data_IF_474431347800
#
_entry.id   IF_474431347800
#
_cell.length_a   1.000
_cell.length_b   1.000
_cell.length_c   1.000
_cell.angle_alpha   90.00
_cell.angle_beta   90.00
_cell.angle_gamma   90.00
#
_symmetry.space_group_name_H-M   'P 1'
#
loop_
_entity.id
_entity.type
_entity.pdbx_description
1 polymer ?
#
# COMPACT_ATOMS: atom_id res chain seq x y z
N UNK A 1 5.89 11.24 -10.90
CA UNK A 1 5.12 11.35 -10.09
C UNK A 1 3.89 12.30 -9.62
N UNK A 2 2.80 12.37 -9.73
CA UNK A 2 1.48 12.85 -9.23
C UNK A 2 1.65 13.72 -7.91
N UNK A 3 1.86 14.88 -7.59
CA UNK A 3 1.63 15.22 -6.27
C UNK A 3 0.30 15.23 -6.13
N UNK A 4 -0.96 15.71 -7.05
CA UNK A 4 -2.21 15.87 -6.17
C UNK A 4 -2.50 14.37 -5.65
N UNK A 5 -2.32 13.29 -6.36
CA UNK A 5 -2.00 11.80 -6.15
C UNK A 5 -1.57 10.78 -4.24
N UNK A 6 -0.21 12.09 -4.51
CA UNK A 6 0.76 11.30 -3.05
C UNK A 6 -0.31 12.30 -2.25
N UNK A 7 -0.89 13.50 -2.34
CA UNK A 7 -1.73 14.62 -1.57
C UNK A 7 -2.62 13.58 -0.89
N UNK A 8 -3.55 13.16 -2.05
CA UNK A 8 -4.67 12.32 -1.78
C UNK A 8 -4.38 11.21 -0.87
N UNK A 9 -3.05 10.46 -1.25
CA UNK A 9 -2.83 9.44 -0.03
C UNK A 9 -2.36 9.47 0.91
N UNK A 10 -1.23 10.58 1.14
CA UNK A 10 -1.21 10.92 2.84
C UNK A 10 -2.29 11.29 3.33
N UNK A 11 -3.25 12.17 3.14
CA UNK A 11 -4.32 12.47 3.49
C UNK A 11 -5.35 11.27 4.04
N UNK A 12 -5.54 10.24 2.97
CA UNK A 12 -6.07 9.46 3.21
C UNK A 12 -5.03 8.47 4.79
N UNK A 13 -3.61 8.27 4.86
CA UNK A 13 -2.79 7.56 5.47
C UNK A 13 -2.88 8.33 6.84
N UNK A 14 -3.51 9.71 6.97
CA UNK A 14 -3.28 10.63 7.96
C UNK A 14 -4.28 10.11 9.43
N UNK A 15 -5.21 9.45 7.95
CA UNK A 15 -6.66 9.22 8.97
C UNK A 15 -6.54 7.94 9.82
N UNK A 16 -5.72 7.40 9.39
CA UNK A 16 -5.43 5.86 10.06
C UNK A 16 -4.78 6.04 11.38
N UNK A 17 -4.43 7.03 11.93
CA UNK A 17 -4.17 7.23 13.21
C UNK A 17 -2.74 6.43 13.39
N UNK A 18 -2.22 6.37 12.47
CA UNK A 18 -1.19 5.78 12.31
C UNK A 18 0.91 5.93 12.10
N UNK A 19 0.50 7.58 13.26
CA UNK A 19 1.62 8.26 13.13
C UNK A 19 2.25 8.31 14.64
N UNK A 20 3.96 8.48 14.22
CA UNK A 20 4.98 8.70 15.14
C UNK A 20 4.52 9.68 16.17
N UNK A 21 4.47 9.10 17.44
CA UNK A 21 3.82 9.78 18.90
C UNK A 21 4.93 10.53 19.45
N UNK A 22 6.12 10.04 19.07
CA UNK A 22 7.53 10.36 20.05
C UNK A 22 8.42 10.16 19.36
N UNK A 23 9.75 10.57 20.01
CA UNK A 23 11.11 9.96 19.53
C UNK A 23 11.40 8.43 19.07
N UNK A 24 11.13 8.18 20.51
CA UNK A 24 11.31 6.37 20.07
C UNK A 24 10.58 5.51 19.44
N UNK A 25 9.75 6.03 18.61
CA UNK A 25 8.66 4.99 18.10
C UNK A 25 8.55 5.37 16.11
N UNK A 26 9.08 4.36 15.88
CA UNK A 26 8.86 4.20 14.55
C UNK A 26 7.38 3.11 13.96
N UNK A 27 7.04 3.80 13.30
CA UNK A 27 5.34 3.63 12.76
C UNK A 27 5.38 3.85 11.29
N UNK A 28 5.58 2.68 10.71
CA UNK A 28 5.18 2.92 9.09
C UNK A 28 3.92 1.88 8.92
N UNK A 29 3.98 1.68 7.04
CA UNK A 29 2.94 0.63 6.50
C UNK A 29 3.87 0.17 5.80
N UNK A 30 4.02 -1.22 5.36
CA UNK A 30 4.77 -1.84 4.15
C UNK A 30 3.04 -2.26 3.38
N UNK A 31 3.21 -2.29 1.94
CA UNK A 31 2.15 -2.32 0.55
C UNK A 31 2.83 -2.90 -0.06
N UNK A 32 1.92 -4.20 -0.08
CA UNK A 32 2.35 -5.23 -1.08
C UNK A 32 1.06 -5.32 -2.12
N UNK A 33 1.52 -5.60 -2.93
CA UNK A 33 0.52 -6.31 -4.53
C UNK A 33 0.86 -7.69 -4.89
N UNK A 34 0.06 -8.57 -5.11
CA UNK A 34 0.07 -9.51 -5.99
C UNK A 34 -0.52 -10.02 -6.76
N UNK A 35 -0.07 -10.87 -8.13
CA UNK A 35 -0.89 -10.78 -9.29
C UNK A 35 -1.08 -12.62 -9.16
N UNK A 36 -1.91 -12.94 -8.57
CA UNK A 36 -2.40 -14.46 -8.74
C UNK A 36 -3.28 -14.91 -9.65
N UNK A 37 -3.58 -13.89 -10.70
CA UNK A 37 -4.56 -14.12 -11.96
C UNK A 37 -2.95 -14.24 -13.22
N UNK A 38 -2.45 -14.10 -13.00
CA UNK A 38 -0.96 -14.19 -13.53
C UNK A 38 -0.51 -12.91 -15.27
N UNK A 39 -1.86 -12.50 -14.88
CA UNK A 39 -2.19 -11.39 -16.29
C UNK A 39 -1.39 -10.07 -16.51
N UNK A 40 -0.51 -10.12 -15.35
CA UNK A 40 0.34 -8.52 -15.49
C UNK A 40 -0.44 -7.64 -14.40
N UNK A 41 -1.68 -7.27 -13.61
CA UNK A 41 -2.76 -6.48 -13.09
C UNK A 41 -2.44 -6.73 -11.50
N UNK A 42 -2.19 -6.15 -10.56
CA UNK A 42 -2.69 -6.96 -9.25
C UNK A 42 -3.33 -7.07 -8.66
N UNK A 43 -4.38 -8.18 -8.29
CA UNK A 43 -5.59 -8.67 -7.95
C UNK A 43 -6.06 -8.52 -6.12
N UNK A 44 -4.68 -8.19 -5.49
CA UNK A 44 -4.97 -7.89 -4.27
C UNK A 44 -3.64 -7.00 -3.66
N UNK A 45 -4.08 -6.04 -2.85
CA UNK A 45 -3.06 -5.10 -2.12
C UNK A 45 -3.37 -5.60 -0.48
N UNK A 46 -2.45 -5.55 0.16
CA UNK A 46 -1.79 -5.57 1.81
C UNK A 46 -1.67 -4.79 2.57
N UNK A 47 -2.03 -3.96 3.30
CA UNK A 47 -1.91 -2.88 3.73
C UNK A 47 -1.77 -3.40 5.39
N UNK A 48 -0.10 -3.50 5.74
CA UNK A 48 0.73 -4.41 6.91
C UNK A 48 1.20 -2.97 7.77
N UNK A 49 0.51 -2.59 8.90
CA UNK A 49 1.12 -1.94 10.17
C UNK A 49 1.94 -1.97 10.77
N UNK A 50 3.00 -1.49 10.64
CA UNK A 50 4.49 -1.71 11.48
C UNK A 50 4.67 -0.74 12.49
N UNK A 51 5.41 -1.68 13.79
CA UNK A 51 5.58 -0.67 14.67
C UNK A 51 7.59 -1.20 14.70
N UNK A 52 8.21 -0.10 14.11
CA UNK A 52 9.57 -0.23 13.93
C UNK A 52 10.67 -0.76 15.29
N UNK A 53 11.33 -1.57 15.61
CA UNK A 53 12.59 -1.82 16.44
C UNK A 53 12.67 -0.90 17.23
N UNK A 54 12.29 -1.05 18.76
CA UNK A 54 12.10 0.27 19.90
C UNK A 54 13.32 -0.40 20.47
N UNK A 55 14.03 0.35 21.52
CA UNK A 55 15.02 -0.02 22.68
C UNK A 55 15.10 -1.37 23.28
N UNK A 56 14.11 -1.64 23.41
CA UNK A 56 13.61 -3.59 23.72
C UNK A 56 12.50 -4.43 22.71
N UNK A 57 12.26 -4.12 22.30
CA UNK A 57 11.23 -4.42 20.96
C UNK A 57 12.09 -4.81 19.50
N UNK A 58 11.95 -5.94 18.87
CA UNK A 58 11.72 -6.21 17.25
C UNK A 58 11.02 -5.49 16.84
N UNK A 59 11.23 -5.34 14.89
CA UNK A 59 10.25 -4.68 14.17
C UNK A 59 9.01 -5.68 14.49
N UNK A 60 7.69 -5.27 14.57
CA UNK A 60 5.83 -5.95 14.99
C UNK A 60 5.64 -5.60 13.53
N UNK A 61 5.03 -6.74 12.92
CA UNK A 61 3.17 -6.42 12.36
C UNK A 61 2.64 -6.17 13.46
N UNK A 62 1.84 -5.12 13.39
CA UNK A 62 0.67 -4.70 14.69
C UNK A 62 -0.89 -4.88 13.99
N UNK A 63 -0.96 -5.04 12.63
CA UNK A 63 -2.44 -5.32 12.30
C UNK A 63 -1.81 -5.43 10.48
N UNK A 64 -3.11 -5.64 10.10
CA UNK A 64 -3.14 -5.93 8.06
C UNK A 64 -4.37 -5.91 7.89
N UNK A 65 -4.25 -5.40 6.74
CA UNK A 65 -5.97 -5.21 5.94
C UNK A 65 -5.63 -5.66 4.68
N UNK A 66 -6.58 -5.91 3.84
CA UNK A 66 -6.52 -6.38 2.33
C UNK A 66 -7.38 -5.49 1.62
N UNK A 67 -7.20 -5.61 0.61
CA UNK A 67 -8.35 -5.40 -0.48
C UNK A 67 -8.18 -6.51 -2.01
N UNK A 68 -9.23 -6.40 -2.64
CA UNK A 68 -9.36 -7.93 -3.57
C UNK A 68 -9.61 -7.77 -4.54
N UNK A 69 -9.12 -7.80 -6.07
CA UNK A 69 -9.83 -8.00 -7.04
C UNK A 69 -10.13 -9.68 -7.36
N UNK A 70 -11.81 -9.56 -7.10
CA UNK A 70 -12.22 -10.86 -7.11
C UNK A 70 -12.18 -11.58 -8.67
N UNK A 71 -13.10 -10.91 -9.90
CA UNK A 71 -13.82 -11.22 -10.89
C UNK A 71 -12.15 -10.61 -11.83
N UNK A 72 -11.17 -10.14 -11.67
CA UNK A 72 -10.10 -10.19 -12.63
C UNK A 72 -10.42 -8.64 -13.01
N UNK A 73 -10.89 -7.26 -13.20
CA UNK A 73 -11.48 -6.67 -14.20
C UNK A 73 -10.89 -5.40 -14.16
N UNK A 74 -9.62 -5.35 -12.49
CA UNK A 74 -8.72 -4.19 -12.09
C UNK A 74 -9.57 -2.94 -11.00
N UNK A 75 -10.87 -3.54 -10.86
CA UNK A 75 -11.07 -3.00 -9.49
C UNK A 75 -11.02 -3.98 -7.95
N UNK A 76 -11.34 -3.20 -6.92
CA UNK A 76 -11.08 -4.03 -5.39
C UNK A 76 -12.57 -3.80 -5.41
N UNK A 77 -13.11 -5.02 -5.76
CA UNK A 77 -14.57 -5.34 -5.18
C UNK A 77 -14.57 -5.60 -3.10
N UNK A 78 -14.00 -5.80 -2.69
CA UNK A 78 -13.81 -6.65 -1.62
C UNK A 78 -12.58 -6.24 -0.64
N UNK A 79 -12.70 -5.92 0.17
CA UNK A 79 -11.83 -5.84 1.69
C UNK A 79 -11.64 -6.42 2.88
N UNK A 80 -10.98 -6.76 3.68
CA UNK A 80 -10.44 -7.23 4.60
C UNK A 80 -10.41 -5.73 5.64
N UNK A 81 -10.93 -5.89 6.36
CA UNK A 81 -10.49 -4.40 7.51
C UNK A 81 -11.16 -4.64 8.93
N UNK A 82 -9.94 -3.63 10.13
CA UNK A 82 -10.66 -3.53 10.82
C UNK A 82 -10.48 -2.07 11.55
N UNK A 83 -10.68 -1.88 13.36
CA UNK A 83 -10.10 -0.49 13.48
C UNK A 83 -8.93 -0.19 12.93
N UNK A 84 -8.87 0.13 11.30
CA UNK A 84 -7.75 0.47 11.30
C UNK A 84 -7.58 2.23 11.27
N UNK A 85 -8.98 3.44 11.15
CA UNK A 85 -8.34 4.62 11.96
C UNK A 85 -8.45 4.62 13.68
N UNK A 86 -8.45 3.49 14.36
CA UNK A 86 -8.32 3.42 15.73
C UNK A 86 -8.79 4.42 16.83
N UNK A 87 -10.16 4.10 16.39
CA UNK A 87 -11.11 4.73 16.91
C UNK A 87 -12.30 4.53 17.59
N UNK A 88 -11.69 3.00 17.81
CA UNK A 88 -12.47 2.04 18.84
C UNK A 88 -13.68 1.81 18.16
N UNK A 89 -13.99 2.03 16.96
CA UNK A 89 -15.07 0.83 16.60
C UNK A 89 -14.70 0.28 15.19
N UNK A 90 -15.61 -0.93 14.83
CA UNK A 90 -15.14 -1.27 13.36
C UNK A 90 -16.64 -0.93 12.90
N UNK A 91 -16.51 -0.34 11.72
CA UNK A 91 -17.52 0.56 10.65
C UNK A 91 -17.26 0.63 9.25
N UNK A 92 -18.08 0.95 8.51
CA UNK A 92 -17.72 1.47 7.08
C UNK A 92 -16.83 2.55 6.87
N UNK A 93 -16.12 2.90 7.59
CA UNK A 93 -15.12 4.22 7.71
C UNK A 93 -14.35 3.37 7.19
N UNK A 94 -13.48 2.50 8.50
CA UNK A 94 -12.93 1.54 7.76
C UNK A 94 -12.67 1.30 6.67
N UNK A 95 -13.62 0.48 5.92
CA UNK A 95 -13.70 0.08 4.91
C UNK A 95 -13.35 0.29 4.25
N UNK A 96 -13.76 1.99 3.84
CA UNK A 96 -13.65 3.00 3.21
C UNK A 96 -11.96 3.90 2.96
N UNK A 97 -11.23 3.17 4.17
CA UNK A 97 -10.11 3.68 4.45
C UNK A 97 -9.10 2.86 3.61
N UNK A 98 -9.66 1.89 4.35
CA UNK A 98 -8.75 0.17 3.16
C UNK A 98 -8.86 0.53 1.81
N UNK A 99 -10.34 0.26 1.78
CA UNK A 99 -10.35 0.92 -0.40
C UNK A 99 -9.55 1.99 -0.74
N UNK A 100 -9.62 3.02 0.12
CA UNK A 100 -8.94 4.12 -1.03
C UNK A 100 -7.44 4.35 -0.34
N UNK A 101 -7.21 3.13 0.57
CA UNK A 101 -6.15 3.64 0.39
C UNK A 101 -4.72 2.06 -0.65
N UNK A 102 -5.91 1.43 -0.84
CA UNK A 102 -5.58 0.42 -2.01
C UNK A 102 -5.30 0.92 -3.69
N UNK A 103 -6.87 1.04 -3.53
CA UNK A 103 -6.58 1.93 -5.08
C UNK A 103 -6.32 3.15 -5.32
N UNK A 104 -5.59 3.85 -4.14
CA UNK A 104 -4.23 4.92 -4.51
C UNK A 104 -3.21 5.02 -4.69
N UNK A 105 -2.69 3.71 -4.14
CA UNK A 105 -1.58 2.80 -4.09
C UNK A 105 -1.27 2.76 -5.26
N UNK A 106 -2.50 1.23 -6.06
CA UNK A 106 -2.73 1.23 -7.69
C UNK A 106 -2.10 2.31 -8.65
N UNK A 107 -2.83 3.33 -8.21
CA UNK A 107 -2.52 4.38 -9.34
C UNK A 107 -0.86 4.71 -9.37
N UNK A 108 -0.60 4.84 -8.66
CA UNK A 108 0.81 4.85 -8.43
C UNK A 108 1.65 4.34 -9.41
N UNK A 109 1.65 3.11 -9.83
CA UNK A 109 2.43 2.29 -10.50
C UNK A 109 3.29 1.85 -9.82
N UNK A 110 3.47 1.59 -8.46
CA UNK A 110 4.52 1.22 -7.85
C UNK A 110 4.84 0.11 -8.18
N UNK A 111 3.95 -1.03 -8.43
CA UNK A 111 3.77 -2.66 -8.82
C UNK A 111 4.35 -3.03 -9.82
N UNK A 112 4.83 -2.09 -10.72
CA UNK A 112 4.90 -2.16 -12.38
C UNK A 112 6.43 -2.33 -12.64
N UNK A 113 7.09 -3.42 -13.19
CA UNK A 113 8.54 -3.28 -13.17
C UNK A 113 8.72 -2.00 -13.91
N UNK A 114 10.04 -0.99 -13.65
CA UNK A 114 10.40 0.17 -14.25
C UNK A 114 10.61 -0.52 -15.86
N UNK A 115 10.26 0.16 -16.88
CA UNK A 115 10.74 -0.18 -18.13
C UNK A 115 12.24 0.59 -18.11
N UNK A 116 12.73 -0.50 -18.24
CA UNK A 116 14.33 -0.13 -18.52
C UNK A 116 14.77 -0.16 -20.13
N UNK A 117 14.63 1.16 -20.50
CA UNK A 117 14.78 1.03 -21.69
C UNK A 117 16.47 1.10 -22.21
N UNK A 118 16.61 -0.13 -22.06
CA UNK A 118 17.69 -0.97 -23.04
C UNK A 118 18.43 -0.46 -24.43
N UNK A 119 18.48 0.92 -24.29
CA UNK A 119 19.28 1.40 -25.35
C UNK A 119 20.66 0.56 -26.07
N UNK A 120 20.06 -0.38 -26.80
CA UNK A 120 21.11 -0.93 -27.69
C UNK A 120 21.52 0.14 -28.40
N UNK A 121 23.17 0.51 -28.28
CA UNK A 121 24.21 1.43 -29.34
C UNK A 121 24.79 -0.08 -30.10
N UNK A 122 24.58 -0.11 -31.05
CA UNK A 122 25.06 -0.60 -31.83
C UNK A 122 26.71 -0.07 -32.19
N UNK A 123 27.66 -0.69 -32.09
CA UNK A 123 29.05 -0.36 -31.98
C UNK A 123 29.82 -0.81 -33.20
N UNK A 124 29.98 0.53 -34.51
CA UNK A 124 30.36 -0.11 -35.25
C UNK A 124 31.85 -0.93 -35.64
N UNK A 125 31.78 -2.08 -35.85
CA UNK A 125 33.66 -2.55 -35.93
C UNK A 125 34.37 -1.82 -36.98
N UNK A 126 35.60 -1.40 -36.38
CA UNK A 126 36.47 -0.95 -37.53
C UNK A 126 37.77 -1.67 -38.13
#
# INVERSE_FOLDING_TARGET
MDRVLLDRFANIYLKINWVNRGAGTKRYMKIFSEDFYKDGTPDTVRLHLHKGPGFLSPDTQVSWSAAYDFDNNGELEWNIHSDINRDGVIDEVDKHLVQQLAELYLKFNWHAPEACDVKVVDVPAH
#
